data_IF_699062630706
#
_entry.id   IF_699062630706
#
_cell.length_a   1.000
_cell.length_b   1.000
_cell.length_c   1.000
_cell.angle_alpha   90.00
_cell.angle_beta   90.00
_cell.angle_gamma   90.00
#
_symmetry.space_group_name_H-M   'P 1'
#
loop_
_entity.id
_entity.type
_entity.pdbx_description
1 polymer ?
#
# COMPACT_ATOMS: atom_id res chain seq x y z
N UNK A 1 -7.19 -18.55 4.02
CA UNK A 1 -6.27 -17.99 2.72
C UNK A 1 -5.55 -16.42 3.42
N UNK A 2 -4.46 -16.23 2.65
CA UNK A 2 -3.54 -15.24 3.00
C UNK A 2 -4.35 -13.90 2.33
N UNK A 3 -3.77 -12.79 2.86
CA UNK A 3 -4.81 -11.75 2.20
C UNK A 3 -3.46 -10.89 0.84
N UNK A 4 -4.12 -10.98 -0.27
CA UNK A 4 -3.17 -10.01 -0.60
C UNK A 4 -3.19 -8.54 -0.99
N UNK A 5 -2.46 -7.67 -0.64
CA UNK A 5 -2.73 -6.15 -1.07
C UNK A 5 -2.18 -5.83 -2.48
N UNK A 6 -2.50 -5.04 -3.38
CA UNK A 6 -1.55 -4.82 -4.45
C UNK A 6 -1.82 -3.10 -4.18
N UNK A 7 -0.20 -2.94 -4.65
CA UNK A 7 -0.20 -1.28 -5.10
C UNK A 7 -0.20 -1.20 -6.61
N UNK A 8 -0.84 -0.04 -7.11
CA UNK A 8 -0.48 0.43 -8.35
C UNK A 8 -0.28 2.07 -8.24
N UNK A 9 0.49 2.92 -8.94
CA UNK A 9 0.64 4.24 -8.97
C UNK A 9 -1.24 4.85 -9.97
N UNK A 10 -1.52 5.29 -9.31
CA UNK A 10 -2.60 6.33 -9.75
C UNK A 10 -2.59 6.97 -10.96
N UNK A 11 -3.58 6.93 -12.05
CA UNK A 11 -2.99 7.95 -13.14
C UNK A 11 -2.13 7.05 -14.12
N UNK A 12 -1.33 6.24 -13.47
CA UNK A 12 -0.33 5.35 -14.49
C UNK A 12 -0.21 4.11 -15.18
N UNK A 13 -0.31 4.32 -16.55
CA UNK A 13 -0.12 5.66 -17.48
C UNK A 13 -0.73 6.36 -18.03
N UNK A 14 -2.51 5.99 -17.55
CA UNK A 14 -3.51 7.10 -17.58
C UNK A 14 -4.92 6.48 -16.39
N UNK A 15 -5.90 7.29 -16.55
CA UNK A 15 -6.54 7.09 -15.25
C UNK A 15 -7.32 6.02 -15.69
N UNK A 16 -8.02 6.15 -16.70
CA UNK A 16 -8.88 5.14 -17.45
C UNK A 16 -8.18 3.53 -17.38
N UNK A 17 -6.72 3.27 -17.78
CA UNK A 17 -6.27 2.07 -17.22
C UNK A 17 -6.36 1.95 -15.90
N UNK A 18 -5.90 3.13 -15.09
CA UNK A 18 -5.80 2.66 -13.80
C UNK A 18 -7.04 2.14 -12.84
N UNK A 19 -8.28 2.47 -13.64
CA UNK A 19 -9.74 2.05 -13.07
C UNK A 19 -9.49 0.61 -13.55
N UNK A 20 -9.39 0.24 -14.77
CA UNK A 20 -9.44 -0.99 -15.60
C UNK A 20 -8.79 -2.14 -14.97
N UNK A 21 -7.22 -1.53 -14.62
CA UNK A 21 -6.76 -2.41 -13.45
C UNK A 21 -6.85 -3.09 -12.28
N UNK A 22 -7.48 -1.63 -11.54
CA UNK A 22 -8.03 -1.97 -10.53
C UNK A 22 -9.08 -2.87 -9.85
N UNK A 23 -9.88 -2.63 -11.34
CA UNK A 23 -10.82 -3.32 -11.15
C UNK A 23 -10.78 -5.08 -11.62
N UNK A 24 -9.71 -5.20 -12.55
CA UNK A 24 -9.22 -6.45 -13.06
C UNK A 24 -8.47 -7.55 -11.67
N UNK A 25 -7.66 -6.56 -11.22
CA UNK A 25 -7.24 -7.17 -9.96
C UNK A 25 -7.72 -7.61 -8.64
N UNK A 26 -8.98 -6.78 -8.62
CA UNK A 26 -9.98 -7.16 -7.64
C UNK A 26 -10.53 -8.51 -7.96
N UNK A 27 -10.97 -8.69 -9.37
CA UNK A 27 -11.52 -9.78 -9.78
C UNK A 27 -10.73 -11.11 -9.97
N UNK A 28 -9.51 -10.95 -9.42
CA UNK A 28 -8.57 -11.88 -9.76
C UNK A 28 -7.67 -12.54 -8.67
N UNK A 29 -7.85 -11.60 -7.59
CA UNK A 29 -7.60 -12.53 -6.05
C UNK A 29 -7.08 -11.34 -5.34
N UNK A 30 -7.06 -10.37 -5.65
CA UNK A 30 -6.43 -9.59 -4.74
C UNK A 30 -7.72 -8.33 -3.40
N UNK A 31 -7.37 -8.72 -2.54
CA UNK A 31 -8.24 -8.44 -1.69
C UNK A 31 -8.10 -6.77 -1.14
N UNK A 32 -6.86 -6.51 -1.46
CA UNK A 32 -7.34 -4.79 -0.68
C UNK A 32 -6.29 -4.04 -1.82
N UNK A 33 -6.62 -3.20 -2.28
CA UNK A 33 -6.01 -2.31 -3.37
C UNK A 33 -4.99 -1.20 -2.48
N UNK A 34 -3.97 -0.74 -2.94
CA UNK A 34 -3.43 0.90 -2.85
C UNK A 34 -3.16 1.47 -3.89
N UNK A 35 -4.26 2.12 -3.62
CA UNK A 35 -3.86 3.75 -4.49
C UNK A 35 -2.99 4.70 -4.29
N UNK A 36 -1.85 4.31 -5.06
CA UNK A 36 -0.37 5.39 -5.05
C UNK A 36 -0.85 6.63 -5.32
N UNK A 37 -0.47 7.81 -4.42
CA UNK A 37 -0.87 9.20 -4.70
C UNK A 37 0.57 9.28 -5.09
N UNK A 38 1.06 9.91 -6.44
CA UNK A 38 2.13 10.30 -6.98
C UNK A 38 2.41 11.71 -6.85
N UNK A 39 4.00 11.31 -5.68
CA UNK A 39 4.69 12.18 -5.36
C UNK A 39 6.56 12.11 -5.95
N UNK A 40 6.65 13.84 -5.73
CA UNK A 40 7.83 14.05 -6.86
C UNK A 40 9.02 13.42 -5.34
N UNK A 41 8.89 13.01 -4.63
CA UNK A 41 10.08 13.05 -3.55
C UNK A 41 9.38 11.77 -2.62
N UNK A 42 8.99 10.34 -3.27
CA UNK A 42 9.14 9.28 -2.62
C UNK A 42 10.11 8.73 -2.02
N UNK A 43 10.66 9.40 -0.68
CA UNK A 43 11.89 8.72 0.22
C UNK A 43 11.50 7.08 0.93
N UNK A 44 10.71 6.43 0.63
CA UNK A 44 9.77 5.17 1.07
C UNK A 44 9.72 4.34 0.22
N UNK A 45 10.00 4.99 -1.14
CA UNK A 45 9.57 4.26 -2.41
C UNK A 45 11.02 3.55 -2.98
N UNK A 46 10.85 2.15 -3.87
CA UNK A 46 12.13 1.65 -4.66
C UNK A 46 11.97 2.23 -5.98
N UNK A 47 13.09 1.93 -6.69
CA UNK A 47 13.22 3.08 -7.76
C UNK A 47 12.03 2.50 -9.18
N UNK A 48 11.17 1.41 -8.59
CA UNK A 48 10.30 1.18 -9.90
C UNK A 48 9.09 1.84 -9.59
N UNK A 49 8.75 2.07 -8.47
CA UNK A 49 7.92 2.81 -7.65
C UNK A 49 7.80 4.13 -7.95
N UNK A 50 9.24 4.86 -7.40
CA UNK A 50 9.34 6.40 -8.01
C UNK A 50 9.53 6.75 -9.60
N UNK A 51 9.89 5.77 -10.29
CA UNK A 51 10.02 5.85 -11.79
C UNK A 51 8.55 6.38 -12.01
N UNK A 52 7.96 5.24 -11.45
CA UNK A 52 6.78 5.61 -11.90
C UNK A 52 5.26 6.57 -11.46
N UNK A 53 5.61 6.83 -10.27
CA UNK A 53 5.20 8.41 -9.65
C UNK A 53 5.94 9.14 -10.52
N UNK A 54 6.89 9.14 -10.78
CA UNK A 54 7.15 10.42 -11.93
C UNK A 54 6.76 10.42 -13.19
N UNK A 55 6.48 9.20 -13.71
CA UNK A 55 6.00 9.33 -14.76
C UNK A 55 4.87 10.24 -14.80
N UNK A 56 3.61 9.32 -14.07
CA UNK A 56 2.50 9.79 -13.33
C UNK A 56 2.10 11.38 -13.82
N UNK A 57 3.34 11.97 -13.00
CA UNK A 57 3.11 13.63 -12.26
C UNK A 57 3.41 13.68 -14.16
N UNK A 58 4.86 14.09 -14.83
CA UNK A 58 4.84 13.96 -16.25
C UNK A 58 3.93 13.74 -16.96
N UNK A 59 2.64 12.96 -17.10
CA UNK A 59 1.64 12.88 -17.41
C UNK A 59 0.60 13.61 -16.94
N UNK A 60 0.60 14.54 -15.91
CA UNK A 60 -0.44 15.60 -15.63
C UNK A 60 -1.22 15.27 -14.75
N UNK A 61 -0.61 14.39 -13.60
CA UNK A 61 -1.61 13.88 -12.68
C UNK A 61 -1.90 15.20 -11.89
N UNK A 62 -3.02 14.86 -11.23
CA UNK A 62 -3.92 15.63 -10.32
C UNK A 62 -4.21 14.58 -9.25
N UNK A 63 -4.62 15.58 -7.91
CA UNK A 63 -5.13 14.75 -6.94
C UNK A 63 -6.48 14.46 -7.57
N UNK A 64 -7.54 15.43 -8.34
CA UNK A 64 -8.84 15.07 -8.61
C UNK A 64 -8.99 13.58 -9.64
N UNK A 65 -7.95 13.22 -9.91
CA UNK A 65 -7.62 12.04 -10.59
C UNK A 65 -7.54 10.59 -9.92
N UNK A 66 -7.12 11.02 -8.92
CA UNK A 66 -7.28 9.82 -7.46
C UNK A 66 -8.65 9.47 -6.96
N UNK A 67 -9.20 10.79 -6.56
CA UNK A 67 -10.61 11.01 -6.52
C UNK A 67 -11.88 9.85 -7.30
N UNK A 68 -11.61 10.01 -8.76
CA UNK A 68 -12.51 10.01 -9.75
C UNK A 68 -11.98 8.50 -10.16
N UNK A 69 -10.88 7.73 -9.52
CA UNK A 69 -10.28 6.49 -10.04
C UNK A 69 -11.22 5.48 -8.21
N UNK A 70 -11.07 6.44 -7.39
CA UNK A 70 -11.62 5.50 -6.33
C UNK A 70 -12.29 5.50 -6.03
N UNK A 71 -13.81 6.60 -6.81
CA UNK A 71 -15.08 6.55 -6.90
C UNK A 71 -15.65 5.79 -7.54
N UNK A 72 -14.79 4.99 -8.91
CA UNK A 72 -15.21 4.07 -10.20
C UNK A 72 -14.62 2.42 -8.81
N UNK A 73 -13.71 3.02 -8.33
CA UNK A 73 -12.91 1.37 -7.52
C UNK A 73 -13.69 0.83 -6.41
N UNK A 74 -13.53 1.83 -5.61
CA UNK A 74 -13.70 1.71 -3.95
C UNK A 74 -15.04 0.97 -3.79
N UNK A 75 -16.20 1.67 -4.34
CA UNK A 75 -17.53 0.65 -4.38
C UNK A 75 -17.57 -0.93 -4.62
N UNK A 76 -16.48 -1.61 -5.01
CA UNK A 76 -16.16 -2.86 -5.91
C UNK A 76 -14.60 -3.51 -5.06
N UNK A 77 -13.73 -2.94 -4.87
CA UNK A 77 -12.79 -3.55 -3.98
C UNK A 77 -12.08 -2.65 -3.02
N UNK A 78 -11.95 -3.33 -2.12
CA UNK A 78 -11.37 -2.73 -0.85
C UNK A 78 -10.15 -1.67 -1.32
N UNK A 79 -10.34 -0.75 -1.13
CA UNK A 79 -9.40 0.55 -1.40
C UNK A 79 -8.61 1.10 0.12
N UNK A 80 -7.07 1.57 -0.41
CA UNK A 80 -6.27 2.18 0.49
C UNK A 80 -5.59 3.27 -0.42
N UNK A 81 -5.66 4.59 0.33
CA UNK A 81 -5.15 5.59 -0.16
C UNK A 81 -3.60 5.32 0.51
N UNK A 82 -2.41 5.32 -0.70
CA UNK A 82 -0.90 5.60 -0.05
C UNK A 82 0.06 6.44 -0.36
N UNK A 83 -0.01 7.47 0.24
CA UNK A 83 1.05 8.74 -0.14
C UNK A 83 1.60 9.30 0.79
N UNK A 84 2.33 10.48 0.33
CA UNK A 84 3.30 10.81 1.47
C UNK A 84 2.36 11.96 2.13
N UNK A 85 2.39 12.35 3.51
CA UNK A 85 1.57 13.06 3.97
C UNK A 85 1.82 14.40 3.52
N UNK A 86 2.58 14.97 2.97
CA UNK A 86 2.21 16.61 2.07
C UNK A 86 1.26 16.60 1.15
N UNK A 87 1.09 15.20 0.58
CA UNK A 87 0.23 15.19 -0.55
C UNK A 87 -1.38 15.00 -0.15
N UNK A 88 -1.63 14.74 0.96
CA UNK A 88 -2.88 14.77 1.97
C UNK A 88 -3.19 15.61 2.64
N UNK A 89 -2.06 16.54 2.95
CA UNK A 89 -1.89 17.89 4.32
C UNK A 89 -2.43 18.94 3.14
N UNK A 90 -1.71 18.87 2.36
CA UNK A 90 -2.39 20.01 1.20
C UNK A 90 -4.07 20.08 0.53
N UNK A 91 -4.32 18.63 1.23
CA UNK A 91 -5.94 18.91 0.12
C UNK A 91 -7.04 19.22 1.56
N UNK A 92 -6.25 19.42 2.62
CA UNK A 92 -7.01 19.64 4.11
C UNK A 92 -7.51 19.17 4.63
N UNK A 93 -6.96 18.20 5.74
CA UNK A 93 -7.00 16.75 6.58
C UNK A 93 -8.44 16.88 6.74
N UNK A 94 -9.07 17.77 7.64
CA UNK A 94 -10.32 17.62 7.89
C UNK A 94 -11.51 17.64 6.83
N UNK A 95 -11.41 18.07 5.56
CA UNK A 95 -11.72 17.77 4.65
C UNK A 95 -11.90 16.63 3.95
N UNK A 96 -10.42 16.22 3.18
CA UNK A 96 -10.10 14.88 2.67
C UNK A 96 -10.64 13.97 3.25
N UNK A 97 -10.39 14.01 4.73
CA UNK A 97 -10.79 12.03 5.08
C UNK A 97 -12.45 11.92 4.82
N UNK A 98 -13.03 13.14 5.80
CA UNK A 98 -14.60 12.86 5.25
C UNK A 98 -14.75 12.49 3.94
N UNK A 99 -14.07 13.07 2.72
CA UNK A 99 -14.00 12.56 1.70
C UNK A 99 -14.04 11.53 0.80
N UNK A 100 -12.64 10.67 1.50
CA UNK A 100 -12.35 9.43 1.57
C UNK A 100 -13.53 8.13 1.82
N UNK A 101 -13.55 8.74 2.96
CA UNK A 101 -14.35 7.82 3.79
C UNK A 101 -16.06 8.05 2.43
N UNK A 102 -16.73 8.85 2.49
CA UNK A 102 -17.85 9.07 1.79
C UNK A 102 -17.88 8.38 -0.06
N UNK A 103 -16.49 8.45 -1.00
CA UNK A 103 -16.34 7.71 -1.73
C UNK A 103 -16.06 6.16 -1.22
N UNK A 104 -16.35 5.43 -0.36
CA UNK A 104 -15.88 4.18 -0.02
C UNK A 104 -13.98 3.92 0.13
N UNK A 105 -13.63 4.41 0.54
CA UNK A 105 -12.00 4.53 0.42
C UNK A 105 -12.01 3.84 1.90
N UNK A 106 -11.57 2.97 2.73
CA UNK A 106 -11.02 2.63 3.89
C UNK A 106 -10.02 2.68 4.85
N UNK A 107 -8.96 3.42 4.44
CA UNK A 107 -7.84 3.91 4.95
C UNK A 107 -6.76 4.26 4.47
N UNK A 108 -6.08 4.99 5.02
CA UNK A 108 -4.98 5.72 4.31
C UNK A 108 -3.52 5.13 5.16
N UNK A 109 -2.62 4.77 3.95
CA UNK A 109 -0.80 4.44 4.23
C UNK A 109 -0.17 5.89 4.40
N UNK A 110 0.52 5.95 4.84
CA UNK A 110 1.42 7.62 5.33
C UNK A 110 2.49 7.12 5.84
N UNK A 111 3.57 6.61 4.92
CA UNK A 111 4.65 6.40 5.40
C UNK A 111 5.71 7.52 6.15
N UNK A 112 5.66 8.38 5.54
CA UNK A 112 6.16 9.73 6.01
C UNK A 112 5.21 10.67 7.46
N UNK A 113 4.59 9.80 8.64
CA UNK A 113 3.66 10.19 9.11
C UNK A 113 4.14 9.59 10.24
N UNK A 114 4.93 10.40 11.23
CA UNK A 114 5.12 9.53 12.45
C UNK A 114 3.89 9.11 13.42
N UNK A 115 3.82 7.45 14.42
CA UNK A 115 3.43 7.69 15.45
C UNK A 115 2.18 8.87 15.70
N UNK A 116 3.22 9.63 16.68
CA UNK A 116 2.75 10.24 17.90
C UNK A 116 2.16 11.78 16.91
N UNK A 117 2.49 11.96 15.56
CA UNK A 117 1.82 13.15 14.78
C UNK A 117 0.27 12.65 14.34
N UNK A 118 0.26 11.12 13.75
CA UNK A 118 -0.80 10.74 13.46
C UNK A 118 -1.77 10.39 14.61
N UNK A 119 -1.60 10.55 15.57
CA UNK A 119 -2.17 10.80 16.68
C UNK A 119 -3.21 12.43 16.93
N UNK A 120 -2.83 12.74 16.50
CA UNK A 120 -3.60 14.49 15.83
C UNK A 120 -4.43 14.46 15.12
N UNK A 121 -4.64 13.30 14.35
CA UNK A 121 -6.04 13.15 13.75
C UNK A 121 -6.55 11.82 14.07
N UNK A 122 -6.83 11.11 15.08
CA UNK A 122 -7.13 10.04 15.82
C UNK A 122 -8.44 10.09 15.62
N UNK A 123 -9.00 11.31 16.17
CA UNK A 123 -10.81 11.35 16.28
C UNK A 123 -11.50 11.49 15.20
N UNK A 124 -10.58 12.31 14.09
CA UNK A 124 -10.96 12.69 12.70
C UNK A 124 -11.24 10.83 12.02
N UNK A 125 -10.04 10.38 11.86
CA UNK A 125 -9.97 9.44 11.34
C UNK A 125 -11.05 8.61 12.03
N UNK A 126 -11.51 7.93 13.07
CA UNK A 126 -12.42 7.61 13.97
C UNK A 126 -14.10 7.42 13.53
N UNK A 127 -14.14 9.23 13.59
CA UNK A 127 -15.45 9.49 12.90
C UNK A 127 -15.93 8.98 12.16
N UNK A 128 -15.21 9.17 10.92
CA UNK A 128 -14.99 8.78 9.50
C UNK A 128 -14.83 7.03 9.61
N UNK A 129 -14.79 6.47 10.19
CA UNK A 129 -14.71 4.81 9.97
C UNK A 129 -13.45 4.54 9.14
N UNK A 130 -12.24 5.24 8.89
CA UNK A 130 -10.78 5.30 8.17
C UNK A 130 -10.21 4.55 8.95
N UNK A 131 -9.29 3.87 8.18
CA UNK A 131 -8.02 3.42 8.81
C UNK A 131 -6.96 4.27 8.76
N UNK A 132 -5.90 4.70 9.66
CA UNK A 132 -4.41 4.96 9.36
C UNK A 132 -4.03 3.38 9.77
N UNK A 133 -2.82 3.62 8.83
CA UNK A 133 -2.30 2.37 8.61
C UNK A 133 -1.15 2.14 9.48
N UNK A 134 -0.80 1.15 10.38
CA UNK A 134 0.35 1.69 11.34
C UNK A 134 1.68 0.71 11.01
N UNK A 135 2.76 1.30 11.00
CA UNK A 135 3.53 0.95 10.54
C UNK A 135 4.49 0.42 11.75
N UNK A 136 5.35 -0.84 11.56
CA UNK A 136 6.51 -1.69 12.36
C UNK A 136 7.42 -1.79 11.15
N UNK A 137 8.96 -1.89 12.11
CA UNK A 137 10.05 -2.42 11.29
C UNK A 137 10.85 -3.44 12.62
N UNK A 138 11.36 -4.40 11.92
CA UNK A 138 12.68 -4.91 12.66
C UNK A 138 13.49 -4.74 13.83
N UNK A 139 13.76 -3.10 13.60
CA UNK A 139 14.61 -2.30 13.86
C UNK A 139 13.54 -1.27 15.15
N UNK A 140 12.46 -1.70 14.88
CA UNK A 140 12.22 -0.94 16.58
C UNK A 140 12.14 -1.66 17.31
N UNK A 141 12.23 -0.61 18.92
CA UNK A 141 11.93 -1.26 19.89
C UNK A 141 10.85 -2.17 20.40
N UNK A 142 11.04 -2.79 21.35
CA UNK A 142 9.83 -3.70 21.75
C UNK A 142 8.42 -2.45 22.21
N UNK A 143 8.91 -1.16 23.05
CA UNK A 143 8.49 -0.47 23.21
C UNK A 143 7.39 0.33 22.95
N UNK A 144 8.66 0.73 21.43
CA UNK A 144 7.97 1.17 20.26
C UNK A 144 6.70 0.78 19.64
N UNK A 145 7.10 -0.68 19.38
CA UNK A 145 6.08 -1.76 18.72
C UNK A 145 4.77 -1.56 19.67
N UNK A 146 4.77 -1.47 21.23
CA UNK A 146 3.74 -2.02 21.70
C UNK A 146 2.48 -0.24 21.43
N UNK A 147 3.60 0.79 21.51
CA UNK A 147 2.89 1.80 21.39
C UNK A 147 2.20 2.02 20.07
N UNK A 148 2.89 1.99 18.94
CA UNK A 148 2.45 1.87 17.81
C UNK A 148 0.91 0.95 17.13
N UNK A 149 1.44 -0.28 17.81
CA UNK A 149 -0.28 -1.42 17.59
C UNK A 149 -0.99 -1.29 18.40
N UNK A 150 -0.73 -0.45 19.62
CA UNK A 150 -2.07 -0.23 20.67
C UNK A 150 -3.57 -0.02 19.72
N UNK A 151 -3.32 1.22 18.86
CA UNK A 151 -4.20 1.64 17.85
C UNK A 151 -4.32 1.37 16.58
N UNK A 152 -3.74 0.18 16.81
CA UNK A 152 -3.93 -0.59 14.94
C UNK A 152 -4.96 -0.91 14.76
N UNK A 153 -5.69 -0.23 13.38
CA UNK A 153 -6.62 -1.10 12.45
C UNK A 153 -6.48 -1.94 11.93
N UNK A 154 -7.32 -2.46 10.63
CA UNK A 154 -7.70 -2.89 9.78
C UNK A 154 -6.17 -4.03 9.66
N UNK A 155 -4.59 -3.45 9.52
CA UNK A 155 -3.68 -4.23 9.49
C UNK A 155 -2.37 -3.53 10.30
N UNK A 156 -1.17 -4.40 10.31
CA UNK A 156 -0.04 -3.71 10.99
C UNK A 156 0.66 -3.91 9.30
N UNK A 157 1.36 -2.79 8.94
CA UNK A 157 2.11 -2.82 7.99
C UNK A 157 3.76 -3.39 8.63
N UNK A 158 3.75 -4.28 8.36
CA UNK A 158 5.19 -4.89 9.01
C UNK A 158 5.98 -4.33 7.29
N UNK A 159 7.38 -3.52 7.56
CA UNK A 159 8.22 -3.20 6.87
C UNK A 159 9.25 -4.07 6.91
N UNK A 160 9.27 -5.36 6.00
CA UNK A 160 9.72 -6.43 5.31
C UNK A 160 11.39 -5.42 5.54
N UNK A 161 12.60 -5.49 6.02
CA UNK A 161 13.70 -4.78 5.65
C UNK A 161 14.52 -5.09 5.01
N UNK A 162 14.38 -4.46 3.31
CA UNK A 162 15.40 -5.20 2.32
C UNK A 162 16.94 -5.02 3.02
N UNK A 163 17.14 -6.10 3.65
CA UNK A 163 19.12 -5.27 3.70
C UNK A 163 19.71 -4.76 2.77
N UNK A 164 20.41 -3.71 3.38
CA UNK A 164 21.70 -2.81 2.74
C UNK A 164 21.91 -4.44 1.89
N UNK A 165 22.21 -3.66 0.53
CA UNK A 165 22.90 -4.79 -0.47
C UNK A 165 23.89 -5.45 -0.47
N UNK A 166 23.94 -7.08 0.06
CA UNK A 166 25.11 -7.50 -0.22
C UNK A 166 25.03 -9.13 0.86
N UNK A 167 23.87 -8.85 1.61
CA UNK A 167 23.76 -10.61 2.71
C UNK A 167 22.61 -11.45 2.01
N UNK A 168 22.72 -12.16 0.81
CA UNK A 168 21.96 -13.31 0.31
C UNK A 168 21.33 -13.72 0.92
N UNK A 169 20.48 -13.55 2.46
CA UNK A 169 19.79 -14.52 3.29
C UNK A 169 18.49 -13.31 3.51
N UNK A 170 17.49 -14.38 3.12
CA UNK A 170 16.07 -13.77 3.59
C UNK A 170 16.00 -13.52 5.37
N UNK A 171 15.85 -12.54 6.02
CA UNK A 171 16.14 -12.63 7.23
C UNK A 171 14.63 -13.22 7.89
N UNK A 172 14.94 -13.90 8.99
CA UNK A 172 13.66 -15.22 9.06
C UNK A 172 13.04 -13.79 9.76
N UNK A 173 11.87 -13.45 9.62
CA UNK A 173 11.22 -12.85 10.11
C UNK A 173 9.73 -13.31 11.11
N UNK A 174 10.26 -14.94 11.07
CA UNK A 174 8.88 -15.16 12.19
C UNK A 174 9.49 -14.83 13.47
N UNK A 175 10.56 -14.65 13.90
CA UNK A 175 10.65 -14.30 15.55
C UNK A 175 10.06 -13.10 15.45
N UNK A 176 10.28 -12.15 14.57
CA UNK A 176 9.47 -10.42 15.10
C UNK A 176 7.94 -10.45 14.96
N UNK A 177 7.36 -11.58 13.90
CA UNK A 177 6.34 -11.57 13.69
C UNK A 177 5.39 -11.97 14.75
N UNK A 178 5.75 -12.85 15.44
CA UNK A 178 5.83 -13.73 16.49
C UNK A 178 5.54 -12.65 17.83
N UNK A 179 6.49 -11.50 18.03
CA UNK A 179 6.70 -10.70 18.70
C UNK A 179 5.35 -9.60 19.01
N UNK A 180 4.77 -9.17 17.47
CA UNK A 180 3.92 -8.48 17.44
C UNK A 180 2.51 -9.20 17.72
N UNK A 181 2.38 -10.28 17.39
CA UNK A 181 1.53 -11.62 17.85
C UNK A 181 0.61 -11.67 19.06
N UNK A 182 1.97 -11.49 20.02
CA UNK A 182 1.89 -11.63 21.70
C UNK A 182 1.11 -9.87 21.99
N UNK A 183 0.95 -8.96 21.36
CA UNK A 183 0.27 -7.91 21.78
C UNK A 183 -0.84 -7.30 20.94
N UNK A 184 -0.91 -7.73 19.60
CA UNK A 184 -1.99 -7.34 18.96
C UNK A 184 -2.62 -8.32 18.41
N UNK A 185 -4.12 -9.24 17.89
CA UNK A 185 -4.66 -9.61 17.41
C UNK A 185 -4.95 -9.07 15.77
N UNK A 186 -4.41 -7.76 15.46
CA UNK A 186 -4.63 -6.91 14.28
C UNK A 186 -3.77 -7.90 13.44
N UNK A 187 -4.39 -8.13 12.28
CA UNK A 187 -3.55 -9.12 11.16
C UNK A 187 -2.27 -7.80 10.78
N UNK A 188 -0.84 -8.92 10.45
CA UNK A 188 0.33 -8.41 10.21
C UNK A 188 0.37 -8.61 8.42
N UNK A 189 0.84 -7.74 7.74
CA UNK A 189 1.00 -7.64 6.65
C UNK A 189 2.57 -7.08 6.23
N UNK A 190 3.38 -7.92 5.73
CA UNK A 190 4.42 -7.55 4.70
C UNK A 190 4.28 -7.31 3.70
N UNK A 191 5.36 -5.73 4.16
CA UNK A 191 5.34 -5.35 2.56
C UNK A 191 6.77 -4.95 2.65
N UNK A 192 7.22 -4.23 1.44
CA UNK A 192 8.66 -3.67 0.80
C UNK A 192 9.48 -5.06 0.53
N UNK A 193 10.11 -5.10 -0.77
CA UNK A 193 11.15 -6.01 -1.10
C UNK A 193 10.56 -7.39 -1.01
N UNK A 194 9.17 -7.36 -1.66
CA UNK A 194 8.34 -8.41 -1.88
C UNK A 194 8.46 -8.33 -3.05
N UNK A 195 8.78 -9.67 -3.64
CA UNK A 195 8.64 -10.00 -5.42
C UNK A 195 7.83 -11.28 -5.28
N UNK A 196 7.34 -11.59 -7.19
CA UNK A 196 6.30 -12.83 -6.63
C UNK A 196 7.38 -14.00 -6.63
N UNK A 197 8.77 -14.09 -6.77
CA UNK A 197 9.76 -14.97 -6.33
C UNK A 197 9.52 -15.12 -4.80
N UNK A 198 9.53 -14.48 -3.77
CA UNK A 198 10.28 -14.02 -2.23
C UNK A 198 8.57 -13.90 -1.42
N UNK A 199 7.95 -14.10 -2.11
CA UNK A 199 6.16 -13.83 -1.76
C UNK A 199 5.90 -14.89 -0.44
N UNK A 200 6.16 -16.21 -1.49
CA UNK A 200 5.75 -17.33 -0.91
C UNK A 200 6.42 -17.53 0.62
N UNK A 201 7.92 -17.01 1.18
CA UNK A 201 8.91 -17.37 1.76
C UNK A 201 8.48 -16.57 2.79
N UNK A 202 8.17 -14.99 2.37
CA UNK A 202 8.16 -14.11 3.04
C UNK A 202 6.92 -13.77 3.93
N UNK A 203 5.75 -14.47 3.84
CA UNK A 203 4.69 -14.89 3.91
C UNK A 203 4.44 -15.59 4.77
N UNK A 204 5.47 -16.73 5.38
CA UNK A 204 5.71 -17.46 6.37
C UNK A 204 5.23 -16.87 7.89
N UNK A 205 3.82 -17.08 8.16
CA UNK A 205 3.76 -16.35 9.58
C UNK A 205 3.29 -15.17 9.62
N UNK A 206 2.39 -14.39 8.55
CA UNK A 206 2.31 -13.30 8.46
C UNK A 206 0.53 -13.40 7.82
N UNK A 207 -0.42 -12.50 8.12
CA UNK A 207 -1.56 -12.81 7.81
C UNK A 207 -1.79 -12.32 6.53
N UNK A 208 -1.10 -11.53 5.33
CA UNK A 208 -1.08 -11.23 3.96
C UNK A 208 0.17 -10.53 3.65
N UNK A 209 0.47 -10.32 2.61
CA UNK A 209 1.37 -9.60 2.05
C UNK A 209 0.92 -8.57 1.03
N UNK A 210 1.96 -7.63 1.00
CA UNK A 210 1.85 -6.07 0.34
C UNK A 210 2.80 -6.44 -0.72
N UNK A 211 2.06 -6.10 -2.37
CA UNK A 211 3.14 -6.48 -3.42
C UNK A 211 2.97 -4.98 -4.47
N UNK A 212 3.84 -4.32 -4.52
CA UNK A 212 4.29 -3.14 -5.50
C UNK A 212 5.15 -2.95 -6.86
N UNK A 213 5.93 -3.37 -6.32
CA UNK A 213 7.32 -3.41 -7.46
C UNK A 213 7.07 -4.21 -8.72
N UNK A 214 6.57 -5.57 -8.03
CA UNK A 214 6.62 -6.39 -9.46
C UNK A 214 5.14 -6.30 -10.21
N UNK A 215 4.13 -5.66 -9.98
CA UNK A 215 2.70 -4.56 -10.20
C UNK A 215 3.47 -3.76 -11.30
N UNK A 216 3.79 -2.89 -10.87
CA UNK A 216 4.66 -1.61 -11.49
C UNK A 216 5.90 -2.08 -12.28
N UNK A 217 6.49 -3.45 -12.11
CA UNK A 217 7.90 -3.41 -13.41
C UNK A 217 6.95 -4.00 -14.56
N UNK A 218 6.01 -4.33 -14.37
CA UNK A 218 4.56 -4.92 -15.81
C UNK A 218 4.32 -3.77 -16.35
N UNK A 219 4.22 -3.03 -15.81
CA UNK A 219 3.30 -1.25 -16.33
C UNK A 219 4.03 -0.94 -16.84
N UNK A 220 5.91 -0.77 -16.48
CA UNK A 220 6.50 -0.10 -16.88
C UNK A 220 6.85 -0.92 -18.33
N UNK A 221 6.81 -1.76 -18.87
CA UNK A 221 7.17 -2.12 -20.03
C UNK A 221 6.74 -1.21 -21.21
N UNK A 222 7.30 -0.74 -21.90
CA UNK A 222 7.00 -0.39 -23.03
C UNK A 222 6.44 -1.33 -24.23
N UNK A 223 6.67 -2.30 -24.00
CA UNK A 223 6.69 -3.46 -25.27
C UNK A 223 5.58 -3.44 -25.22
N UNK A 224 4.63 -3.46 -23.78
CA UNK A 224 3.62 -4.28 -23.86
C UNK A 224 2.17 -3.36 -24.47
N UNK A 225 0.89 -3.85 -24.71
CA UNK A 225 0.12 -3.25 -24.96
C UNK A 225 -1.02 -2.99 -23.57
N UNK A 226 -1.86 -1.72 -23.04
CA UNK A 226 -2.58 -2.02 -21.94
C UNK A 226 -3.34 -2.95 -21.48
N UNK A 227 -4.16 -4.11 -22.66
CA UNK A 227 -5.05 -5.31 -21.94
C UNK A 227 -3.67 -6.22 -21.67
N UNK A 228 -2.44 -6.50 -22.31
CA UNK A 228 -1.28 -7.57 -21.95
C UNK A 228 -0.81 -6.68 -20.59
N UNK A 229 -0.91 -5.87 -20.27
CA UNK A 229 -0.45 -5.69 -18.73
C UNK A 229 -1.29 -5.91 -18.04
N UNK A 230 -2.55 -4.94 -17.93
CA UNK A 230 -3.94 -6.18 -17.50
C UNK A 230 -3.57 -7.52 -17.15
N UNK A 231 -3.55 -7.94 -18.26
CA UNK A 231 -3.59 -10.15 -18.03
C UNK A 231 -2.43 -10.32 -17.40
N UNK A 232 -1.03 -9.54 -17.79
CA UNK A 232 0.13 -10.26 -17.04
C UNK A 232 -0.35 -9.40 -15.28
N UNK A 233 -0.98 -8.71 -14.71
CA UNK A 233 -1.22 -8.04 -14.05
C UNK A 233 -1.98 -9.36 -13.17
N UNK A 234 -3.25 -9.39 -13.66
CA UNK A 234 -4.38 -10.69 -13.12
C UNK A 234 -3.55 -11.75 -13.17
N UNK A 235 -2.84 -12.76 -13.84
CA UNK A 235 -1.97 -13.68 -14.04
C UNK A 235 -0.93 -13.83 -12.67
N UNK A 236 -0.51 -12.18 -12.25
CA UNK A 236 0.73 -12.48 -11.35
C UNK A 236 -0.14 -12.42 -10.20
N UNK A 237 -1.34 -11.81 -9.73
CA UNK A 237 -1.95 -11.72 -8.79
C UNK A 237 -3.04 -13.09 -7.94
N UNK A 238 -2.80 -13.59 -9.40
CA UNK A 238 -3.90 -15.32 -9.13
C UNK A 238 -2.74 -16.31 -8.26
N UNK A 239 -1.11 -15.99 -8.79
CA UNK A 239 -0.02 -17.05 -8.31
C UNK A 239 0.38 -16.56 -6.79
N UNK A 240 0.13 -14.99 -6.24
CA UNK A 240 0.73 -14.66 -5.16
C UNK A 240 -0.51 -14.87 -4.41
#
# INVERSE_FOLDING_TARGET
MKKLVAYITSAYPEKSFSIDLALALGDNGVDTLELGVPFSDPVADGPLIEKANHKSLEFGFKFKHLLEISEAVAPKVDTLWMGYFNSFYQQDMSKLIPLASKIGVNGLIIPDLPHEEALTYSDLFKENSLSNISFVAPTDSEERIKKVISDSQKFIYMVAYAGITGSGQAEDLQPFLSSIKKYSDTPVYVGFGVSAKTAKDKVKGADGVIVGSAFIDILLKDNLTYAQKIKQCSELAQIL
#
